data_IF_399641505225
#
_entry.id   IF_399641505225
#
_cell.length_a   1.000
_cell.length_b   1.000
_cell.length_c   1.000
_cell.angle_alpha   90.00
_cell.angle_beta   90.00
_cell.angle_gamma   90.00
#
_symmetry.space_group_name_H-M   'P 1'
#
loop_
_entity.id
_entity.type
_entity.pdbx_description
1 polymer ?
#
# COMPACT_ATOMS: atom_id res chain seq x y z
N UNK A 1 4.98 -18.18 15.23
CA UNK A 1 3.45 -16.82 14.86
C UNK A 1 3.67 -15.62 14.38
N UNK A 2 5.42 -15.65 12.90
CA UNK A 2 5.60 -14.45 12.54
C UNK A 2 5.65 -14.35 11.20
N UNK A 3 5.77 -15.73 10.63
CA UNK A 3 5.51 -16.02 9.15
C UNK A 3 3.78 -15.41 8.74
N UNK A 4 3.10 -15.37 9.10
CA UNK A 4 1.74 -15.34 8.62
C UNK A 4 1.24 -13.93 8.72
N UNK A 5 1.73 -13.00 9.53
CA UNK A 5 1.80 -11.59 9.40
C UNK A 5 2.69 -10.57 8.87
N UNK A 6 3.86 -11.73 8.66
CA UNK A 6 4.97 -11.35 7.21
C UNK A 6 4.34 -11.29 6.04
N UNK A 7 3.18 -12.67 5.12
CA UNK A 7 2.75 -12.72 4.70
C UNK A 7 1.52 -11.73 4.23
N UNK A 8 0.76 -11.24 5.06
CA UNK A 8 -0.73 -10.26 5.36
C UNK A 8 0.13 -9.07 4.78
N UNK A 9 1.50 -8.86 5.79
CA UNK A 9 2.08 -7.44 4.91
C UNK A 9 2.56 -7.16 3.83
N UNK A 10 3.09 -8.78 3.40
CA UNK A 10 3.23 -8.16 2.00
C UNK A 10 2.58 -7.91 1.11
N UNK A 11 1.75 -8.98 0.90
CA UNK A 11 0.46 -9.10 0.46
C UNK A 11 -0.08 -7.50 0.18
N UNK A 12 -0.62 -6.57 1.60
CA UNK A 12 -0.86 -5.29 1.12
C UNK A 12 -0.18 -4.65 1.11
N UNK A 13 1.16 -4.46 0.79
CA UNK A 13 2.25 -3.71 -0.10
C UNK A 13 2.03 -4.16 -1.23
N UNK A 14 1.70 -5.50 -2.12
CA UNK A 14 1.39 -5.44 -3.59
C UNK A 14 0.42 -5.16 -3.92
N UNK A 15 -0.89 -5.30 -2.91
CA UNK A 15 -1.98 -4.50 -3.88
C UNK A 15 -1.93 -3.28 -3.32
N UNK A 16 -1.15 -2.54 -2.51
CA UNK A 16 -1.31 -1.16 -2.30
C UNK A 16 -0.50 -0.85 -4.07
N UNK A 17 0.80 -1.66 -3.83
CA UNK A 17 1.54 -1.20 -5.24
C UNK A 17 0.61 -0.82 -6.45
N UNK A 18 -0.43 -2.27 -6.48
CA UNK A 18 -1.18 -2.69 -7.94
C UNK A 18 -2.35 -1.10 -7.40
N UNK A 19 -2.74 -0.59 -7.17
CA UNK A 19 -3.65 0.32 -6.74
C UNK A 19 -3.25 1.84 -7.37
N UNK A 20 -1.97 1.84 -6.65
CA UNK A 20 -1.45 3.42 -6.93
C UNK A 20 -0.71 3.26 -8.36
N UNK A 21 -0.51 2.52 -9.20
CA UNK A 21 -0.07 2.36 -10.69
C UNK A 21 -1.51 2.80 -11.12
N UNK A 22 -2.56 2.23 -10.86
CA UNK A 22 -3.75 2.82 -11.07
C UNK A 22 -4.41 3.92 -11.02
N UNK A 23 -3.62 4.66 -10.02
CA UNK A 23 -4.06 6.01 -9.72
C UNK A 23 -2.61 6.91 -10.11
N UNK A 24 -2.16 6.71 -10.82
CA UNK A 24 -1.03 6.99 -11.99
C UNK A 24 0.43 7.44 -11.15
N UNK A 25 0.44 6.92 -10.25
CA UNK A 25 1.77 6.66 -9.18
C UNK A 25 2.96 5.83 -9.92
N UNK A 26 3.96 6.23 -9.95
CA UNK A 26 5.21 5.28 -9.67
C UNK A 26 5.64 4.59 -8.60
N UNK A 27 5.55 3.25 -8.52
CA UNK A 27 6.23 2.76 -7.24
C UNK A 27 7.73 1.69 -7.80
N UNK A 28 8.16 1.56 -6.62
CA UNK A 28 9.58 0.88 -6.91
C UNK A 28 9.61 0.00 -6.09
N UNK A 29 10.41 -1.24 -6.28
CA UNK A 29 10.52 -2.64 -5.65
C UNK A 29 10.34 -2.37 -4.34
N UNK A 30 9.51 -3.60 -3.36
CA UNK A 30 9.52 -3.66 -2.16
C UNK A 30 10.67 -3.64 -1.09
N UNK A 31 11.54 -2.85 -0.28
CA UNK A 31 12.51 -2.78 0.04
C UNK A 31 12.10 -3.21 1.47
N UNK A 32 12.99 -4.18 2.40
CA UNK A 32 12.97 -4.19 3.98
C UNK A 32 11.62 -3.88 4.26
N UNK A 33 10.85 -4.54 3.93
CA UNK A 33 8.89 -4.34 4.20
C UNK A 33 8.68 -3.22 4.00
N UNK A 34 9.07 -2.34 3.23
CA UNK A 34 8.55 -1.00 2.41
C UNK A 34 8.36 -0.72 0.93
N UNK A 35 7.11 0.16 0.90
CA UNK A 35 6.97 0.36 -0.99
C UNK A 35 7.29 1.87 -0.99
N UNK A 36 8.81 1.71 -1.58
CA UNK A 36 8.70 3.21 -1.96
C UNK A 36 7.78 3.53 -2.97
N UNK A 37 7.29 5.39 -2.77
CA UNK A 37 6.15 5.63 -3.87
C UNK A 37 6.64 7.18 -4.69
N UNK A 38 7.21 6.94 -5.78
CA UNK A 38 7.41 8.05 -6.66
C UNK A 38 6.03 9.37 -7.03
N UNK A 39 6.88 10.27 -7.55
CA UNK A 39 6.14 10.97 -8.22
C UNK A 39 6.71 12.55 -8.39
N UNK A 40 6.26 12.84 -9.74
CA UNK A 40 6.87 13.54 -10.50
C UNK A 40 8.52 13.18 -11.09
N UNK A 41 9.60 14.20 -9.78
CA UNK A 41 11.30 13.47 -10.71
C UNK A 41 11.32 12.80 -9.13
N UNK A 42 10.77 12.51 -8.27
CA UNK A 42 11.09 11.78 -7.41
C UNK A 42 10.43 10.95 -6.08
N UNK A 43 11.20 10.01 -4.85
CA UNK A 43 10.50 9.53 -3.89
C UNK A 43 9.96 10.47 -3.04
N UNK A 44 8.63 10.55 -3.05
CA UNK A 44 7.48 11.41 -2.42
C UNK A 44 7.41 10.66 -0.68
N UNK A 45 7.25 9.29 -0.83
CA UNK A 45 7.01 8.50 0.41
C UNK A 45 7.33 7.30 0.60
N UNK A 46 7.62 6.43 1.80
CA UNK A 46 7.74 5.19 2.13
C UNK A 46 5.99 5.00 2.80
N UNK A 47 5.45 3.59 2.15
CA UNK A 47 4.65 3.19 2.89
C UNK A 47 5.08 1.60 3.87
N UNK A 48 4.73 1.28 4.53
CA UNK A 48 5.00 0.13 5.33
C UNK A 48 3.93 -0.67 5.64
N UNK A 49 4.63 -2.39 5.90
CA UNK A 49 3.49 -3.53 5.80
C UNK A 49 2.48 -3.36 6.63
N UNK A 50 3.00 -2.45 7.44
CA UNK A 50 1.53 -1.99 8.39
C UNK A 50 1.07 -1.00 7.89
N UNK A 51 0.72 -0.24 6.77
CA UNK A 51 0.07 0.94 6.04
C UNK A 51 0.39 2.08 6.67
N UNK A 52 1.91 2.34 7.63
CA UNK A 52 1.94 3.57 7.85
C UNK A 52 2.84 4.69 6.83
N UNK A 53 2.81 5.57 6.36
CA UNK A 53 3.32 6.81 4.98
C UNK A 53 4.05 7.35 5.81
N UNK A 54 5.57 7.11 5.35
CA UNK A 54 6.79 7.96 6.18
C UNK A 54 7.03 9.44 4.50
N UNK A 55 6.86 9.95 4.96
CA UNK A 55 6.43 11.26 4.00
C UNK A 55 8.69 11.87 4.09
N UNK A 56 8.83 12.06 3.08
CA UNK A 56 9.78 12.58 2.53
C UNK A 56 10.00 13.91 2.40
N UNK A 57 10.78 14.81 3.63
CA UNK A 57 10.71 15.89 3.53
C UNK A 57 10.86 16.77 2.41
N UNK A 58 12.01 16.30 1.70
CA UNK A 58 12.58 16.64 0.48
C UNK A 58 11.69 17.20 -0.77
N UNK A 59 10.49 16.75 -0.53
CA UNK A 59 9.46 16.86 -1.36
C UNK A 59 8.40 18.05 -0.78
N UNK A 60 8.52 18.64 0.61
CA UNK A 60 7.78 19.64 1.53
C UNK A 60 6.84 20.99 0.59
N UNK A 61 8.71 21.51 -0.37
CA UNK A 61 8.08 22.51 -1.37
C UNK A 61 7.81 22.00 -2.47
N UNK A 62 7.25 21.09 -3.05
CA UNK A 62 6.63 20.90 -4.68
C UNK A 62 5.65 21.10 -4.49
N UNK A 63 4.70 22.04 -5.54
CA UNK A 63 3.42 22.27 -5.42
C UNK A 63 3.04 21.00 -5.88
N UNK A 64 1.98 20.87 -4.95
CA UNK A 64 0.69 19.50 -5.07
C UNK A 64 1.15 18.35 -4.63
N UNK A 65 2.65 17.88 -3.84
CA UNK A 65 2.91 17.02 -3.23
C UNK A 65 2.64 16.94 -2.10
N UNK A 66 1.57 17.64 -1.42
CA UNK A 66 0.73 17.43 -0.12
C UNK A 66 -0.33 16.36 -0.41
N UNK A 67 -0.97 16.81 -1.97
CA UNK A 67 -2.42 16.81 -2.40
C UNK A 67 -1.61 14.95 -3.01
N UNK A 68 -0.62 15.09 -3.54
CA UNK A 68 -0.41 13.11 -4.06
C UNK A 68 -0.08 12.74 -2.88
N UNK A 69 0.58 13.14 -1.49
CA UNK A 69 0.62 12.05 -0.34
C UNK A 69 -0.87 12.08 0.27
N UNK A 70 -1.49 12.32 0.04
CA UNK A 70 -3.07 12.63 0.82
C UNK A 70 -3.48 11.52 -0.26
N UNK A 71 -3.49 11.57 -1.49
CA UNK A 71 -4.03 10.42 -2.39
C UNK A 71 -3.21 9.26 -1.74
N UNK A 72 -2.10 9.56 -1.82
CA UNK A 72 -1.38 7.68 -1.36
C UNK A 72 -1.77 7.25 0.27
N UNK A 73 -1.95 8.29 1.28
CA UNK A 73 -2.98 7.83 2.32
C UNK A 73 -3.98 7.38 1.94
N UNK A 74 -4.47 7.67 1.39
CA UNK A 74 -5.96 7.43 1.23
C UNK A 74 -6.22 6.19 0.69
N UNK A 75 -5.40 6.02 -0.52
CA UNK A 75 -5.38 4.40 -1.32
C UNK A 75 -5.03 3.52 0.05
N UNK A 76 -3.64 3.50 0.85
CA UNK A 76 -3.11 3.11 1.67
C UNK A 76 -4.01 2.82 2.98
N UNK A 77 -4.91 3.62 3.16
CA UNK A 77 -5.50 3.11 4.31
C UNK A 77 -7.42 2.28 3.44
N UNK A 78 -7.59 2.43 2.28
CA UNK A 78 -8.52 1.66 1.57
C UNK A 78 -8.34 0.30 1.37
N UNK A 79 -6.96 -0.11 1.19
CA UNK A 79 -6.26 -1.57 1.00
C UNK A 79 -6.53 -2.13 2.35
N UNK A 80 -6.15 -1.49 3.35
CA UNK A 80 -5.68 -1.85 4.65
C UNK A 80 -7.17 -2.39 5.62
N UNK A 81 -8.66 -1.17 4.75
CA UNK A 81 -9.67 -1.42 4.87
C UNK A 81 -10.19 -2.60 4.63
N UNK A 82 -10.53 -2.72 3.00
CA UNK A 82 -10.59 -3.40 2.56
C UNK A 82 -9.59 -4.97 2.53
N UNK A 83 -8.20 -5.19 3.00
CA UNK A 83 -7.89 -6.36 2.75
C UNK A 83 -8.52 -6.82 4.74
N UNK A 84 -8.68 -6.20 5.86
CA UNK A 84 -9.59 -6.32 6.77
C UNK A 84 -10.84 -7.12 7.52
N UNK A 85 -11.58 -6.94 5.62
CA UNK A 85 -12.73 -7.16 5.54
C UNK A 85 -12.70 -8.77 5.02
N UNK A 86 -11.46 -8.46 4.06
CA UNK A 86 -11.56 -10.07 3.60
C UNK A 86 -10.51 -10.98 4.27
N UNK A 87 -9.86 -10.84 5.48
CA UNK A 87 -9.69 -11.58 6.99
C UNK A 87 -10.98 -12.10 7.61
N UNK A 88 -11.60 -11.23 7.84
CA UNK A 88 -12.89 -11.79 8.20
C UNK A 88 -14.30 -12.71 7.54
N UNK A 89 -13.73 -12.50 6.15
CA UNK A 89 -14.78 -13.06 5.79
C UNK A 89 -14.76 -14.51 5.84
N UNK A 90 -15.65 -14.90 5.79
CA UNK A 90 -16.14 -16.66 5.89
C UNK A 90 -15.06 -17.06 5.09
N UNK A 91 -14.14 -18.10 4.90
CA UNK A 91 -13.60 -18.79 3.62
C UNK A 91 -14.68 -19.77 2.83
N UNK A 92 -15.36 -19.29 2.06
CA UNK A 92 -16.01 -19.61 0.60
C UNK A 92 -15.60 -20.97 0.74
N UNK A 93 -15.73 -21.97 1.10
CA UNK A 93 -15.56 -23.53 1.04
C UNK A 93 -16.32 -23.82 -0.35
N UNK A 94 -15.95 -23.75 -1.48
CA UNK A 94 -17.19 -24.49 -2.44
C UNK A 94 -16.64 -26.10 -2.50
N UNK A 95 -17.66 -26.79 -1.33
CA UNK A 95 -17.92 -27.84 -0.66
C UNK A 95 -19.26 -28.12 -1.89
N UNK A 96 -19.74 -27.63 -3.05
CA UNK A 96 -20.51 -28.20 -3.93
C UNK A 96 -20.26 -28.00 -4.84
N UNK A 97 -19.05 -28.31 -5.52
CA UNK A 97 -18.92 -28.33 -7.23
C UNK A 97 -18.61 -30.00 -7.45
N UNK A 98 -19.55 -30.48 -7.09
CA UNK A 98 -19.69 -32.16 -7.46
C UNK A 98 -20.04 -32.50 -8.82
#
# INVERSE_FOLDING_TARGET
MNDQSGTAQLLFLEETAIRLRQNGFTVEPIEDHHLPVCWEKGRLCRISGKGSVLYRQECVDAPGAQDALQAVIDTAKMTSEYMAILEYAPQLKATGLT
#
